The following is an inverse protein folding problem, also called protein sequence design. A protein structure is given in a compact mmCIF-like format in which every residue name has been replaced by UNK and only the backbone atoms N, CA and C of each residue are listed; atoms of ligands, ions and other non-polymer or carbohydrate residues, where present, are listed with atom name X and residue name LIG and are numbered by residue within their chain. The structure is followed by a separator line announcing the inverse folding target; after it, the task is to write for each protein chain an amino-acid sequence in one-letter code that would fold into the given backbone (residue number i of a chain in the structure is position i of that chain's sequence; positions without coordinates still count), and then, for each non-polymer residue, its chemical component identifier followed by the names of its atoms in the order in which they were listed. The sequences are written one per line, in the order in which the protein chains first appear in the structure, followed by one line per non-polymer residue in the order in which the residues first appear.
data_IF_276468738191
#
_entry.id   IF_276468738191
#
_cell.length_a   1.000
_cell.length_b   1.000
_cell.length_c   1.000
_cell.angle_alpha   90.00
_cell.angle_beta   90.00
_cell.angle_gamma   90.00
#
_symmetry.space_group_name_H-M   'P 1'
#
loop_
_entity.id
_entity.type
_entity.pdbx_description
1 polymer ?
#
# COMPACT_ATOMS: atom_id res chain seq x y z
N UNK A 1 14.04 -13.11 20.39
CA UNK A 1 12.92 -13.91 21.30
C UNK A 1 14.02 -14.35 22.23
N UNK A 2 15.34 -14.22 22.68
CA UNK A 2 15.87 -14.36 24.03
C UNK A 2 15.93 -13.19 24.88
N UNK A 3 15.81 -11.87 24.20
CA UNK A 3 15.60 -10.35 24.74
C UNK A 3 13.98 -10.42 25.22
N UNK A 4 13.16 -11.23 24.95
CA UNK A 4 11.85 -11.14 25.35
C UNK A 4 11.92 -11.61 26.81
N UNK A 5 12.13 -12.30 27.17
CA UNK A 5 12.68 -13.14 28.36
C UNK A 5 13.41 -12.08 29.40
N UNK A 6 13.73 -11.54 28.73
CA UNK A 6 14.25 -9.97 30.08
C UNK A 6 13.18 -8.60 30.28
N UNK A 7 12.76 -8.26 28.55
CA UNK A 7 12.07 -7.60 28.31
C UNK A 7 10.98 -7.97 27.39
N UNK A 8 9.44 -8.09 27.95
CA UNK A 8 8.58 -8.43 26.90
C UNK A 8 7.74 -7.80 25.43
N UNK A 9 7.70 -8.46 24.68
CA UNK A 9 7.23 -8.37 23.75
C UNK A 9 6.11 -7.39 24.07
N UNK A 10 6.41 -5.88 23.55
CA UNK A 10 4.71 -4.58 23.52
C UNK A 10 5.32 -3.63 22.37
N UNK A 11 3.87 -3.82 21.50
CA UNK A 11 3.78 -3.58 20.15
C UNK A 11 3.69 -1.99 20.43
N UNK A 12 2.51 -1.65 21.69
CA UNK A 12 1.99 -0.42 21.77
C UNK A 12 3.24 1.03 22.54
N UNK A 13 3.90 0.13 23.37
CA UNK A 13 5.41 0.71 23.95
C UNK A 13 6.38 0.55 23.40
N UNK A 14 6.32 -0.17 22.46
CA UNK A 14 7.38 0.09 21.37
C UNK A 14 9.07 -0.64 22.15
N UNK A 15 8.65 -1.50 22.76
CA UNK A 15 9.91 -2.42 23.39
C UNK A 15 10.67 -2.75 22.72
N UNK A 16 12.25 -2.56 23.54
CA UNK A 16 13.52 -2.76 22.81
C UNK A 16 13.78 -4.12 21.94
N UNK A 17 12.49 -5.01 22.53
CA UNK A 17 12.71 -6.27 22.54
C UNK A 17 11.49 -6.72 20.94
N UNK A 18 10.84 -5.51 21.36
CA UNK A 18 9.36 -5.61 20.24
C UNK A 18 10.78 -4.65 18.05
N UNK A 19 11.32 -3.81 19.10
CA UNK A 19 12.33 -3.34 17.84
C UNK A 19 13.29 -4.45 17.10
N UNK A 20 14.07 -4.99 18.07
CA UNK A 20 14.53 -5.70 17.87
C UNK A 20 14.10 -7.46 16.85
N UNK A 21 13.01 -7.30 17.09
CA UNK A 21 12.23 -8.89 16.33
C UNK A 21 11.81 -7.98 14.77
N UNK A 22 11.21 -6.98 15.18
CA UNK A 22 10.73 -6.34 13.85
C UNK A 22 11.99 -5.90 13.07
N UNK A 23 12.70 -4.95 13.57
CA UNK A 23 14.48 -4.83 12.48
C UNK A 23 14.78 -6.39 11.60
N UNK A 24 15.28 -7.50 13.00
CA UNK A 24 15.69 -8.74 12.15
C UNK A 24 14.78 -9.08 11.33
N UNK A 25 13.40 -9.43 11.19
CA UNK A 25 12.62 -9.61 10.26
C UNK A 25 12.70 -8.81 9.20
N UNK A 26 12.82 -7.40 9.25
CA UNK A 26 12.98 -6.63 8.45
C UNK A 26 14.07 -6.83 7.65
N UNK A 27 15.27 -7.04 8.23
CA UNK A 27 16.37 -7.50 7.37
C UNK A 27 16.38 -8.61 6.99
N UNK A 28 15.79 -9.36 7.15
CA UNK A 28 15.27 -10.84 6.63
C UNK A 28 14.52 -11.12 5.46
N UNK A 29 13.76 -10.16 5.42
CA UNK A 29 13.03 -9.91 4.17
C UNK A 29 13.57 -8.80 3.08
N UNK A 30 14.46 -7.90 3.79
CA UNK A 30 15.53 -7.11 2.80
C UNK A 30 16.22 -8.22 2.26
N UNK A 31 16.76 -9.46 2.78
CA UNK A 31 18.03 -10.14 2.25
C UNK A 31 17.13 -10.91 1.15
N UNK A 32 16.30 -11.41 1.32
CA UNK A 32 15.62 -12.30 0.61
C UNK A 32 15.21 -11.25 -1.06
N UNK A 33 14.85 -9.96 -0.75
CA UNK A 33 14.90 -9.13 -1.72
C UNK A 33 15.75 -9.21 -2.34
N UNK A 34 16.51 -8.96 -1.93
CA UNK A 34 18.53 -8.58 -2.56
C UNK A 34 18.80 -10.18 -3.44
N UNK A 35 18.17 -11.17 -2.73
CA UNK A 35 18.68 -12.14 -3.23
C UNK A 35 17.77 -12.60 -4.81
N UNK A 36 16.81 -12.59 -4.49
CA UNK A 36 16.21 -12.57 -5.58
C UNK A 36 15.86 -11.50 -6.67
N UNK A 37 16.33 -10.45 -6.34
CA UNK A 37 16.13 -9.40 -7.47
C UNK A 37 17.37 -9.28 -7.98
N UNK A 38 18.75 -8.79 -6.74
CA UNK A 38 20.08 -8.91 -7.45
C UNK A 38 20.82 -9.43 -7.66
N UNK A 39 20.64 -11.32 -6.67
CA UNK A 39 21.20 -12.52 -7.11
C UNK A 39 21.13 -13.02 -8.35
N UNK A 40 19.53 -13.35 -8.23
CA UNK A 40 18.96 -14.05 -9.29
C UNK A 40 18.46 -13.50 -10.34
N UNK A 41 18.36 -12.28 -10.60
CA UNK A 41 17.92 -11.37 -11.86
C UNK A 41 16.45 -11.38 -11.92
N UNK A 42 15.63 -12.19 -11.14
CA UNK A 42 14.51 -12.08 -11.18
C UNK A 42 13.80 -10.44 -10.77
N UNK A 43 13.74 -9.77 -11.95
CA UNK A 43 13.46 -8.23 -11.99
C UNK A 43 11.90 -7.82 -12.37
N UNK A 44 11.19 -9.04 -12.97
CA UNK A 44 9.80 -8.19 -13.61
C UNK A 44 8.70 -8.15 -12.83
N UNK A 45 8.57 -8.87 -11.37
CA UNK A 45 7.52 -8.97 -10.07
C UNK A 45 7.91 -7.96 -9.20
N UNK A 46 9.51 -7.33 -9.58
CA UNK A 46 9.65 -5.93 -8.69
C UNK A 46 9.20 -4.73 -9.38
N UNK A 47 8.66 -4.74 -10.40
CA UNK A 47 8.56 -3.35 -11.36
C UNK A 47 7.54 -2.39 -10.70
N UNK A 48 6.48 -2.90 -10.70
CA UNK A 48 5.09 -2.15 -9.91
C UNK A 48 5.89 -1.29 -8.19
N UNK A 49 6.78 -2.35 -7.52
CA UNK A 49 7.40 -1.74 -6.33
C UNK A 49 8.46 -0.82 -6.54
N UNK A 50 9.46 -0.59 -7.43
CA UNK A 50 10.08 -0.03 -8.22
C UNK A 50 9.33 1.55 -8.60
N UNK A 51 8.10 1.37 -9.35
CA UNK A 51 7.96 2.50 -10.03
C UNK A 51 6.92 3.37 -9.05
N UNK A 52 6.84 2.72 -8.05
CA UNK A 52 6.32 3.30 -6.92
C UNK A 52 7.18 3.85 -5.86
N UNK A 53 8.10 3.30 -5.71
CA UNK A 53 9.36 3.59 -4.98
C UNK A 53 10.11 4.78 -5.81
N UNK A 54 10.07 5.48 -6.71
CA UNK A 54 10.92 5.57 -7.33
C UNK A 54 10.10 7.59 -7.48
N UNK A 55 8.58 6.89 -6.76
CA UNK A 55 7.91 7.77 -7.40
C UNK A 55 6.88 8.06 -5.62
N UNK A 56 7.55 7.54 -4.56
CA UNK A 56 6.52 7.79 -2.99
C UNK A 56 6.48 8.84 -2.91
N UNK A 57 7.07 10.24 -3.08
CA UNK A 57 6.66 10.83 -2.67
C UNK A 57 5.44 11.79 -3.51
N UNK A 58 4.97 11.41 -4.86
CA UNK A 58 4.79 12.18 -5.66
C UNK A 58 2.85 11.04 -5.33
N UNK A 59 3.07 9.68 -5.24
CA UNK A 59 1.81 8.78 -5.02
C UNK A 59 1.46 9.28 -3.37
N UNK A 60 2.05 9.89 -2.75
CA UNK A 60 1.71 9.89 -1.26
C UNK A 60 0.98 11.37 -1.61
N UNK A 61 1.29 12.08 -2.13
CA UNK A 61 0.86 13.40 -1.89
C UNK A 61 -0.11 13.64 -2.70
N UNK A 62 -0.30 13.48 -4.04
CA UNK A 62 -1.72 13.11 -5.03
C UNK A 62 -2.48 12.33 -4.16
N UNK A 63 -1.80 11.24 -4.16
CA UNK A 63 -3.44 9.92 -3.86
C UNK A 63 -4.33 10.77 -2.38
N UNK A 64 -3.26 11.66 -1.23
CA UNK A 64 -3.84 11.92 -0.44
C UNK A 64 -4.60 13.26 -0.87
N UNK A 65 -4.49 13.94 -1.81
CA UNK A 65 -5.41 14.89 -2.53
C UNK A 65 -6.16 14.62 -3.50
N UNK A 66 -6.43 13.71 -3.91
CA UNK A 66 -7.39 12.90 -4.56
C UNK A 66 -8.33 12.61 -3.89
N UNK A 67 -8.04 11.33 -2.97
CA UNK A 67 -9.12 10.92 -1.95
C UNK A 67 -9.62 12.15 -1.01
N UNK A 68 -8.91 13.52 -0.78
CA UNK A 68 -9.61 14.73 0.38
C UNK A 68 -10.95 15.23 -0.99
N UNK A 69 -10.19 15.60 -2.07
CA UNK A 69 -11.09 15.66 -3.73
C UNK A 69 -12.71 15.06 -3.86
N UNK A 70 -12.36 13.69 -3.95
CA UNK A 70 -13.28 12.76 -3.82
C UNK A 70 -14.35 12.72 -2.69
N UNK A 71 -14.27 13.09 -1.84
CA UNK A 71 -14.61 13.38 -0.19
C UNK A 71 -15.59 14.26 -0.25
N UNK A 72 -15.16 15.70 -0.84
CA UNK A 72 -15.12 17.53 -0.61
C UNK A 72 -16.71 17.54 -2.01
N UNK A 73 -16.39 16.85 -2.91
CA UNK A 73 -17.08 16.96 -3.76
C UNK A 73 -18.64 16.01 -3.35
N UNK A 74 -19.91 16.40 -3.27
CA UNK A 74 -21.14 16.03 -3.18
C UNK A 74 -21.79 15.55 -4.25
N UNK A 75 -22.11 14.58 -4.19
CA UNK A 75 -23.82 14.74 -5.40
C UNK A 75 -24.77 14.08 -4.89
N UNK A 76 -25.86 15.07 -4.12
CA UNK A 76 -26.80 15.22 -3.56
C UNK A 76 -26.31 14.98 -2.10
N UNK A 77 -27.16 13.82 -1.23
CA UNK A 77 -26.39 13.62 -0.13
C UNK A 77 -25.08 12.36 0.18
N UNK A 78 -24.61 11.90 -0.96
CA UNK A 78 -23.33 11.48 -1.01
C UNK A 78 -22.02 12.19 -1.25
N UNK A 79 -21.07 12.14 -0.53
CA UNK A 79 -19.30 12.65 -1.38
C UNK A 79 -19.49 11.61 -2.87
N UNK A 80 -18.84 11.94 -3.50
CA UNK A 80 -18.48 11.53 -4.80
C UNK A 80 -17.71 10.61 -4.77
N UNK A 81 -16.98 10.19 -3.41
CA UNK A 81 -16.41 8.78 -3.48
C UNK A 81 -17.48 7.44 -3.17
N UNK A 82 -18.36 8.18 -2.78
CA UNK A 82 -19.27 6.90 -1.95
C UNK A 82 -20.26 6.74 -3.21
N UNK A 83 -20.96 7.76 -4.15
CA UNK A 83 -21.36 7.45 -5.17
C UNK A 83 -20.37 6.74 -6.11
N UNK A 84 -19.29 6.85 -6.44
CA UNK A 84 -18.93 6.15 -7.52
C UNK A 84 -18.31 4.49 -7.09
N UNK A 85 -18.26 4.63 -5.38
CA UNK A 85 -18.57 2.79 -5.09
C UNK A 85 -19.65 2.55 -5.34
N UNK A 86 -20.82 3.22 -4.55
CA UNK A 86 -22.12 2.64 -4.85
C UNK A 86 -22.60 2.07 -6.29
N UNK A 87 -22.49 3.30 -7.22
CA UNK A 87 -22.75 3.12 -9.15
C UNK A 87 -21.99 2.75 -9.35
N UNK A 88 -20.45 2.19 -9.21
CA UNK A 88 -19.55 1.80 -10.20
C UNK A 88 -19.44 0.38 -10.04
N UNK A 89 -18.99 -0.42 -8.47
CA UNK A 89 -18.70 -1.18 -7.82
C UNK A 89 -19.94 -2.36 -7.33
N UNK A 90 -20.53 -1.19 -6.09
CA UNK A 90 -21.75 -2.32 -5.56
C UNK A 90 -22.96 -2.21 -6.04
N UNK A 91 -23.02 -2.06 -7.58
CA UNK A 91 -24.30 -2.09 -8.81
C UNK A 91 -24.23 -3.83 -8.78
N UNK A 92 -23.25 -4.63 -8.98
CA UNK A 92 -23.20 -5.59 -9.98
C UNK A 92 -22.09 -6.27 -8.95
N UNK A 93 -21.30 -6.08 -8.26
CA UNK A 93 -20.41 -6.73 -6.99
C UNK A 93 -21.01 -7.09 -5.66
N UNK A 94 -21.31 -7.84 -4.90
CA UNK A 94 -21.65 -8.61 -3.21
C UNK A 94 -20.23 -7.18 -2.84
N UNK A 95 -20.78 -7.04 -1.68
CA UNK A 95 -19.87 -5.93 -0.81
C UNK A 95 -18.38 -6.26 -0.76
N UNK A 96 -18.32 -7.62 -0.39
CA UNK A 96 -16.86 -7.81 -0.60
C UNK A 96 -16.25 -8.03 -1.52
N UNK A 97 -16.45 -8.33 -2.47
CA UNK A 97 -15.91 -8.00 -4.15
C UNK A 97 -15.48 -6.54 -4.95
N UNK A 98 -16.93 -5.91 -4.36
CA UNK A 98 -17.07 -4.52 -4.70
C UNK A 98 -15.72 -3.77 -3.75
N UNK A 99 -15.59 -3.91 -2.88
CA UNK A 99 -14.52 -3.18 -1.82
C UNK A 99 -12.79 -3.81 -2.32
N UNK A 100 -12.88 -5.01 -2.73
CA UNK A 100 -11.95 -5.05 -3.19
C UNK A 100 -11.19 -4.65 -4.96
N UNK A 101 -12.00 -4.61 -5.01
CA UNK A 101 -12.27 -4.24 -7.11
C UNK A 101 -12.27 -2.99 -7.11
N UNK A 102 -12.80 -1.87 -5.81
CA UNK A 102 -12.17 -1.03 -5.74
C UNK A 102 -10.66 -0.46 -4.77
N UNK A 103 -10.37 -1.04 -4.41
CA UNK A 103 -8.81 -0.89 -3.76
C UNK A 103 -7.99 -1.73 -5.18
N UNK A 104 -8.26 -2.42 -5.52
CA UNK A 104 -7.23 -2.94 -6.87
C UNK A 104 -7.37 -1.55 -8.23
N UNK A 105 -8.54 -1.37 -8.66
CA UNK A 105 -8.83 -0.01 -9.45
C UNK A 105 -7.99 1.04 -8.73
N UNK A 106 -7.68 1.04 -7.34
CA UNK A 106 -7.18 2.64 -6.83
C UNK A 106 -5.53 2.19 -7.21
N UNK A 107 -4.95 1.11 -6.43
CA UNK A 107 -3.92 0.67 -6.90
C UNK A 107 -3.48 0.42 -8.21
N UNK A 108 -4.74 -0.19 -9.29
CA UNK A 108 -3.78 -0.29 -10.36
C UNK A 108 -3.70 1.60 -11.71
N UNK A 109 -5.13 1.98 -11.25
CA UNK A 109 -5.21 3.62 -11.32
C UNK A 109 -3.68 4.39 -10.57
N UNK A 110 -3.12 4.38 -10.04
CA UNK A 110 -1.97 5.01 -9.28
C UNK A 110 -0.69 4.39 -10.24
N UNK A 111 -0.76 2.91 -10.39
CA UNK A 111 0.19 2.37 -10.81
C UNK A 111 0.51 3.35 -12.43
N UNK A 112 -0.67 2.56 -13.00
CA UNK A 112 -0.43 3.62 -14.33
C UNK A 112 -0.27 4.99 -14.46
N UNK A 113 -0.69 5.91 -13.38
CA UNK A 113 0.20 7.05 -13.47
C UNK A 113 1.23 7.29 -12.89
N UNK A 114 1.55 6.73 -12.27
CA UNK A 114 3.19 6.51 -11.36
C UNK A 114 4.13 5.82 -12.80
N UNK A 115 3.48 4.97 -13.69
CA UNK A 115 4.45 4.77 -14.52
C UNK A 115 4.78 5.27 -15.72
N UNK A 116 4.00 6.25 -15.90
CA UNK A 116 4.06 7.49 -17.15
C UNK A 116 5.72 8.39 -16.54
N UNK A 117 6.01 8.29 -15.26
CA UNK A 117 6.45 9.10 -14.93
C UNK A 117 8.10 8.06 -14.87
N UNK A 118 7.77 6.95 -14.71
CA UNK A 118 8.94 6.23 -15.15
C UNK A 118 9.94 6.25 -15.97
N UNK A 119 9.17 6.36 -17.54
CA UNK A 119 9.42 6.49 -18.49
C UNK A 119 9.77 8.24 -19.32
#
# INVERSE_FOLDING_TARGET
LFWSIVFPLNKSLWTSSYVVFTSGAALQFLGFCYFLIDAKGIQRWALPAIIYGMNALAVFVLSGLVARLLNLIHIGDLSLKVWIYENLFASWASPMNASLAFAVTNILFWLGMMAILYY
#
